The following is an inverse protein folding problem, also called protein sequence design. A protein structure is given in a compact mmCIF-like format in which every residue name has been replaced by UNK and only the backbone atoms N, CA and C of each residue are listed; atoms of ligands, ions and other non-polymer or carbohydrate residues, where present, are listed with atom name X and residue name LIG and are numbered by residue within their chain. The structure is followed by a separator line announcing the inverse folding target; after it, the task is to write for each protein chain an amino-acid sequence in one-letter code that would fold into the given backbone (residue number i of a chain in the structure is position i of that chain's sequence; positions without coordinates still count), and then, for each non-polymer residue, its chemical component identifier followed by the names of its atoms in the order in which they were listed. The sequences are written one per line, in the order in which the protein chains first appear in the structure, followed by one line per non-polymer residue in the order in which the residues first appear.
data_IF_379977031953
#
_entry.id   IF_379977031953
#
_cell.length_a   1.000
_cell.length_b   1.000
_cell.length_c   1.000
_cell.angle_alpha   90.00
_cell.angle_beta   90.00
_cell.angle_gamma   90.00
#
_symmetry.space_group_name_H-M   'P 1'
#
loop_
_entity.id
_entity.type
_entity.pdbx_description
1 polymer ?
#
# COMPACT_ATOMS: atom_id res chain seq x y z
N UNK A 1 10.49 17.80 -3.45
CA UNK A 1 8.89 17.53 -2.21
C UNK A 1 7.90 18.08 -3.40
N UNK A 2 7.88 18.54 -4.52
CA UNK A 2 7.04 18.82 -5.31
C UNK A 2 7.08 17.48 -6.63
N UNK A 3 7.90 17.23 -6.66
CA UNK A 3 8.30 15.70 -7.86
C UNK A 3 7.47 14.80 -7.27
N UNK A 4 7.51 14.42 -5.70
CA UNK A 4 7.28 13.58 -5.17
C UNK A 4 5.45 13.79 -5.09
N UNK A 5 5.29 14.82 -4.88
CA UNK A 5 3.49 15.02 -5.18
C UNK A 5 2.99 14.61 -6.13
N UNK A 6 3.59 15.23 -7.23
CA UNK A 6 2.89 14.67 -8.53
C UNK A 6 3.03 13.39 -9.08
N UNK A 7 4.09 12.55 -8.27
CA UNK A 7 3.97 11.29 -8.85
C UNK A 7 2.92 10.52 -7.97
N UNK A 8 2.91 10.48 -6.39
CA UNK A 8 1.82 9.85 -5.73
C UNK A 8 0.62 10.05 -6.13
N UNK A 9 0.32 11.43 -6.36
CA UNK A 9 -1.57 11.74 -6.84
C UNK A 9 -1.64 11.62 -8.13
N UNK A 10 -0.99 11.24 -8.71
CA UNK A 10 -0.95 10.34 -10.11
C UNK A 10 -0.92 8.45 -9.62
N UNK A 11 -0.51 8.07 -9.11
CA UNK A 11 -0.37 7.01 -8.35
C UNK A 11 -1.61 6.28 -7.64
N UNK A 12 -2.15 6.89 -6.87
CA UNK A 12 -3.16 6.72 -5.32
C UNK A 12 -4.44 6.24 -6.11
N UNK A 13 -4.90 7.14 -7.31
CA UNK A 13 -6.37 6.45 -7.41
C UNK A 13 -5.82 5.91 -8.62
N UNK A 14 -5.21 5.58 -9.61
CA UNK A 14 -5.06 4.23 -10.25
C UNK A 14 -5.08 3.27 -9.45
N UNK A 15 -4.34 2.96 -8.57
CA UNK A 15 -3.73 1.76 -7.40
C UNK A 15 -5.19 1.72 -6.52
N UNK A 16 -5.85 2.47 -5.90
CA UNK A 16 -7.22 2.54 -5.68
C UNK A 16 -8.29 1.86 -6.66
N UNK A 17 -8.15 2.44 -7.32
CA UNK A 17 -9.32 2.07 -8.80
C UNK A 17 -8.76 0.27 -8.68
N UNK A 18 -8.12 0.20 -9.58
CA UNK A 18 -7.69 -1.84 -9.27
C UNK A 18 -7.94 -2.44 -8.25
N UNK A 19 -7.59 -1.76 -7.09
CA UNK A 19 -7.87 -2.58 -5.51
C UNK A 19 -9.17 -2.46 -5.65
N UNK A 20 -10.01 -1.74 -5.95
CA UNK A 20 -11.50 -1.47 -5.80
C UNK A 20 -12.33 -2.93 -6.93
N UNK A 21 -11.60 -2.60 -7.76
CA UNK A 21 -11.78 -3.61 -8.98
C UNK A 21 -11.74 -4.60 -8.46
N UNK A 22 -11.06 -5.17 -7.82
CA UNK A 22 -10.47 -6.80 -7.59
C UNK A 22 -11.15 -7.48 -6.32
N UNK A 23 -11.22 -6.41 -5.30
CA UNK A 23 -11.58 -7.13 -3.76
C UNK A 23 -13.26 -6.54 -3.46
N UNK A 24 -13.32 -5.15 -4.37
CA UNK A 24 -14.61 -4.90 -4.11
C UNK A 24 -14.69 -3.51 -3.25
N UNK A 25 -15.59 -3.14 -1.95
CA UNK A 25 -15.65 -1.73 -1.27
C UNK A 25 -14.78 -2.00 -1.01
N UNK A 26 -13.52 -0.84 -0.56
CA UNK A 26 -12.45 -0.96 0.17
C UNK A 26 -13.28 -0.55 2.31
N UNK A 27 -12.82 -1.71 3.14
CA UNK A 27 -12.87 -1.55 3.99
C UNK A 27 -13.06 -0.10 5.41
N UNK A 28 -12.28 0.75 4.78
CA UNK A 28 -12.07 1.95 5.19
C UNK A 28 -12.51 2.63 4.58
N UNK A 29 -12.78 4.13 5.11
CA UNK A 29 -13.89 4.90 4.44
C UNK A 29 -13.18 6.28 3.71
N UNK A 30 -11.84 6.10 4.68
CA UNK A 30 -10.72 7.09 4.23
C UNK A 30 -9.65 6.55 3.94
N UNK A 31 -8.16 6.86 3.29
CA UNK A 31 -7.44 6.70 3.36
C UNK A 31 -5.93 8.12 3.57
N UNK A 32 -5.40 8.47 4.03
CA UNK A 32 -3.99 8.99 3.91
C UNK A 32 -3.33 8.53 3.88
N UNK A 33 -2.19 9.31 3.03
CA UNK A 33 -0.73 9.05 3.08
C UNK A 33 0.48 9.53 3.71
N UNK A 34 1.26 9.15 4.39
CA UNK A 34 2.20 10.03 5.17
C UNK A 34 3.61 9.43 4.43
N UNK A 35 4.15 10.70 4.23
CA UNK A 35 5.59 10.14 3.91
C UNK A 35 6.57 10.11 4.43
N UNK A 36 7.01 9.32 4.92
CA UNK A 36 7.93 9.54 6.38
C UNK A 36 9.96 9.47 5.48
N UNK A 37 10.68 9.64 7.11
CA UNK A 37 11.95 9.77 6.15
C UNK A 37 12.50 8.79 5.68
N UNK A 38 13.71 8.57 4.58
CA UNK A 38 14.25 7.88 3.91
C UNK A 38 15.39 7.07 5.12
N UNK A 39 15.19 7.09 6.19
CA UNK A 39 15.72 5.88 7.19
C UNK A 39 14.73 5.34 8.09
N UNK A 40 13.53 5.17 7.64
CA UNK A 40 12.48 4.34 8.08
C UNK A 40 12.59 2.77 7.87
N UNK A 41 12.38 2.32 9.02
CA UNK A 41 12.82 0.55 9.21
C UNK A 41 12.25 0.17 7.90
N UNK A 42 10.84 0.57 7.34
CA UNK A 42 10.58 -0.17 6.44
C UNK A 42 9.99 0.41 4.92
N UNK A 43 10.12 0.12 3.79
CA UNK A 43 9.55 0.48 2.53
C UNK A 43 8.02 0.92 2.85
N UNK A 44 7.32 0.31 3.57
CA UNK A 44 5.93 1.05 3.88
C UNK A 44 5.56 0.18 5.31
N UNK A 45 4.23 1.10 5.91
CA UNK A 45 3.19 0.43 6.66
C UNK A 45 2.04 0.83 6.81
N UNK A 46 0.89 -0.46 7.11
CA UNK A 46 -0.42 -0.06 6.76
C UNK A 46 -0.91 0.10 8.00
N UNK A 47 -1.56 0.87 8.43
CA UNK A 47 -2.35 1.56 9.62
C UNK A 47 -3.61 1.41 9.54
N UNK A 48 -4.86 1.20 10.26
CA UNK A 48 -5.78 1.92 10.01
C UNK A 48 -6.76 3.32 9.76
N UNK A 49 -6.70 3.57 8.36
CA UNK A 49 -6.93 4.76 7.52
C UNK A 49 -5.59 5.53 7.33
N UNK A 50 -4.48 5.07 7.63
CA UNK A 50 -2.89 5.64 7.37
C UNK A 50 -1.94 4.90 6.47
N UNK A 51 -1.64 4.88 5.63
CA UNK A 51 -0.45 4.64 5.06
C UNK A 51 0.98 5.41 5.30
N UNK A 52 1.94 4.18 5.52
CA UNK A 52 3.28 5.13 6.06
C UNK A 52 4.27 4.64 4.60
N UNK A 53 4.48 5.87 3.88
CA UNK A 53 5.63 5.68 2.89
C UNK A 53 6.50 6.03 3.18
N UNK A 54 8.03 5.37 3.09
CA UNK A 54 9.10 5.50 2.94
C UNK A 54 9.84 6.93 2.02
N UNK A 55 10.22 7.61 2.22
CA UNK A 55 11.08 8.63 0.63
C UNK A 55 12.00 7.62 0.18
N UNK A 56 12.62 6.65 0.60
CA UNK A 56 13.42 5.44 0.03
C UNK A 56 12.46 5.15 -1.07
N UNK A 57 11.39 5.18 -1.27
CA UNK A 57 10.12 4.33 -2.76
C UNK A 57 10.53 5.44 -3.86
N UNK A 58 10.49 6.67 -3.54
CA UNK A 58 10.50 7.62 -4.69
C UNK A 58 11.16 7.81 -5.60
N UNK A 59 12.58 7.45 -5.23
CA UNK A 59 14.01 7.75 -6.46
C UNK A 59 13.57 6.80 -7.69
N UNK A 60 13.20 5.48 -7.04
CA UNK A 60 12.93 4.29 -7.77
C UNK A 60 12.11 3.92 -8.94
N UNK A 61 11.62 5.57 -9.66
CA UNK A 61 10.49 5.36 -10.22
C UNK A 61 9.19 5.12 -9.92
N UNK A 62 8.47 5.00 -10.65
CA UNK A 62 6.79 5.38 -10.77
C UNK A 62 6.55 3.34 -10.49
N UNK A 63 7.92 2.41 -10.74
CA UNK A 63 7.23 1.22 -10.59
C UNK A 63 7.63 1.20 -8.78
N UNK A 64 8.65 1.26 -8.40
CA UNK A 64 8.78 0.78 -7.22
C UNK A 64 8.05 1.68 -5.56
N UNK A 65 7.68 2.71 -6.19
CA UNK A 65 6.56 3.82 -5.62
C UNK A 65 5.33 2.97 -6.04
N UNK A 66 4.73 2.37 -6.94
CA UNK A 66 3.65 2.39 -7.03
C UNK A 66 3.11 0.52 -6.78
N UNK A 67 3.95 -0.18 -6.72
CA UNK A 67 3.53 -1.58 -6.31
C UNK A 67 3.69 -1.53 -5.08
N UNK A 68 4.57 -0.57 -4.35
CA UNK A 68 4.52 -0.69 -2.62
C UNK A 68 3.41 -0.28 -2.03
N UNK A 69 2.98 1.18 -2.99
CA UNK A 69 1.68 1.79 -2.63
C UNK A 69 0.22 0.96 -2.68
N UNK A 70 0.71 -0.27 -3.94
CA UNK A 70 -0.22 -1.18 -3.92
C UNK A 70 -0.47 -2.04 -2.96
N UNK A 71 0.75 -2.66 -2.24
CA UNK A 71 0.83 -3.79 -1.52
C UNK A 71 0.10 -3.04 -0.02
N UNK A 72 0.40 -1.85 0.52
CA UNK A 72 0.25 -0.92 1.50
C UNK A 72 -1.54 -0.74 1.43
N UNK A 73 -2.05 -0.69 0.17
CA UNK A 73 -3.06 -0.57 -0.25
C UNK A 73 -4.10 -2.31 0.50
N UNK A 74 -3.23 -3.25 -0.92
CA UNK A 74 -3.91 -4.74 -0.53
C UNK A 74 -4.11 -4.70 1.57
N UNK A 75 -3.16 -4.14 2.21
CA UNK A 75 -3.56 -4.63 3.62
C UNK A 75 -4.57 -4.29 4.44
N UNK A 76 -5.46 -3.06 3.84
CA UNK A 76 -6.69 -3.03 3.91
C UNK A 76 -7.60 -4.12 4.42
N UNK A 77 -7.40 -4.65 3.49
CA UNK A 77 -8.15 -6.15 3.46
C UNK A 77 -7.24 -7.14 4.47
N UNK A 78 -6.30 -7.08 3.69
CA UNK A 78 -5.43 -8.50 4.65
C UNK A 78 -4.19 -8.01 5.38
N UNK A 79 -4.50 -8.13 6.84
CA UNK A 79 -3.80 -7.83 7.96
C UNK A 79 -4.50 -6.65 8.95
N UNK A 80 -5.04 -5.95 8.05
CA UNK A 80 -6.16 -4.93 8.86
C UNK A 80 -7.88 -5.55 9.08
N UNK A 81 -8.34 -5.81 7.95
CA UNK A 81 -9.68 -6.37 8.25
C UNK A 81 -9.92 -8.10 8.33
N UNK A 82 -8.90 -9.05 7.74
CA UNK A 82 -8.87 -10.01 7.45
C UNK A 82 -7.24 -10.54 8.18
N UNK A 83 -7.18 -10.24 9.26
CA UNK A 83 -5.74 -10.27 10.24
C UNK A 83 -5.47 -11.90 11.04
N UNK A 84 -4.30 -12.09 11.22
CA UNK A 84 -3.47 -13.54 11.47
C UNK A 84 -4.06 -12.99 12.93
N UNK A 85 -4.60 -15.25 13.39
CA UNK A 85 -4.73 -15.27 14.55
C UNK A 85 -4.08 -14.82 15.72
N UNK A 86 -2.64 -15.23 15.05
CA UNK A 86 -1.47 -14.98 15.83
C UNK A 86 -0.17 -14.85 15.34
N UNK A 87 1.02 -14.97 15.55
CA UNK A 87 2.27 -14.67 14.35
C UNK A 87 2.66 -15.66 13.44
N UNK A 88 2.51 -16.82 13.86
CA UNK A 88 2.53 -18.02 12.90
C UNK A 88 1.83 -17.85 11.47
N UNK A 89 0.64 -17.38 11.72
CA UNK A 89 -0.13 -16.79 10.64
C UNK A 89 -0.02 -15.55 9.99
N UNK A 90 1.07 -14.65 10.07
CA UNK A 90 1.33 -13.82 9.47
C UNK A 90 1.35 -13.28 8.07
N UNK A 91 1.63 -15.15 7.51
CA UNK A 91 1.53 -15.22 5.85
C UNK A 91 0.00 -14.58 5.68
N UNK A 92 -0.96 -14.68 6.12
CA UNK A 92 -2.25 -14.09 5.63
C UNK A 92 -2.15 -12.71 5.38
N UNK A 93 -1.37 -12.02 5.71
CA UNK A 93 -1.21 -10.53 6.28
C UNK A 93 -0.31 -10.48 5.07
N UNK A 94 1.13 -10.86 5.45
CA UNK A 94 1.91 -10.79 3.88
C UNK A 94 1.68 -11.26 2.73
N UNK A 95 1.37 -12.55 2.99
CA UNK A 95 1.54 -12.99 1.52
C UNK A 95 0.47 -12.69 0.77
N UNK A 96 -0.84 -12.74 1.16
CA UNK A 96 -1.66 -11.41 0.63
C UNK A 96 -1.54 -9.91 -0.01
N UNK A 97 -0.69 -9.29 1.18
CA UNK A 97 -0.63 -8.35 0.49
C UNK A 97 0.45 -8.32 -0.72
N UNK A 98 1.46 -8.79 -0.95
CA UNK A 98 2.80 -9.58 -1.60
C UNK A 98 1.97 -10.42 -3.36
N UNK A 99 0.93 -10.81 -3.28
CA UNK A 99 0.26 -11.49 -4.58
C UNK A 99 -0.74 -10.41 -4.68
N UNK A 100 -0.79 -10.19 -3.99
CA UNK A 100 -2.13 -8.42 -4.62
C UNK A 100 -1.40 -7.35 -5.02
N UNK A 101 -0.34 -6.93 -4.83
CA UNK A 101 0.53 -5.81 -5.51
C UNK A 101 0.92 -5.87 -6.95
N UNK A 102 1.16 -6.63 -7.43
CA UNK A 102 1.24 -7.35 -8.92
C UNK A 102 0.22 -7.23 -9.36
N UNK A 103 -1.16 -7.69 -8.78
CA UNK A 103 -2.45 -7.56 -9.63
C UNK A 103 -2.67 -6.38 -9.36
N UNK A 104 -2.66 -5.53 -8.37
CA UNK A 104 -3.53 -4.06 -8.53
C UNK A 104 -2.23 -3.31 -9.60
N UNK A 105 -0.91 -3.06 -9.67
CA UNK A 105 0.02 -2.47 -10.56
C UNK A 105 0.02 -2.78 -11.87
N UNK A 106 -0.74 -4.32 -12.44
CA UNK A 106 -0.61 -5.07 -13.37
C UNK A 106 -2.14 -3.97 -13.92
N UNK A 107 -2.78 -3.94 -13.35
CA UNK A 107 -4.07 -3.04 -13.88
C UNK A 107 -3.75 -1.46 -14.86
#
# INVERSE_FOLDING_TARGET
MESCEKCLLQLIPQCLSAAYATLGTHPFSRIDVLIVPSNFSSLGMASPHIIFLSQSVLPGGSHLCGTRLCHEIAHAWFGLAIGARDWTEEWISEGFATFLEDIFWAR
#
